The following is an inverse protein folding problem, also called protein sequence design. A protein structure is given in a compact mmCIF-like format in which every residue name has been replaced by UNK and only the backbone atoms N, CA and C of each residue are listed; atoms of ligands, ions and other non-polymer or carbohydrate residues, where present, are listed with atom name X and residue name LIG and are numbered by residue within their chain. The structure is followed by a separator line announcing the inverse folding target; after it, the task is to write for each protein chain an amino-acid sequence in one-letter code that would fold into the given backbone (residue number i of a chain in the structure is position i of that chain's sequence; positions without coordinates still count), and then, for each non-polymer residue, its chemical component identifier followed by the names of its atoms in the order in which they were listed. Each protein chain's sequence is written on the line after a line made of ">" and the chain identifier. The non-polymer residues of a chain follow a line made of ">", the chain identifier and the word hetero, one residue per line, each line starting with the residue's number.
data_IF_285739131632
#
_entry.id   IF_285739131632
#
_cell.length_a   1.000
_cell.length_b   1.000
_cell.length_c   1.000
_cell.angle_alpha   90.00
_cell.angle_beta   90.00
_cell.angle_gamma   90.00
#
_symmetry.space_group_name_H-M   'P 1'
#
loop_
_entity.id
_entity.type
_entity.pdbx_description
1 polymer ?
#
# COMPACT_ATOMS: atom_id res chain seq x y z
N UNK A 1 -11.67 12.65 8.63
CA UNK A 1 -12.98 13.23 9.96
C UNK A 1 -12.81 11.94 10.71
N UNK A 2 -12.34 11.55 12.23
CA UNK A 2 -12.03 10.38 13.12
C UNK A 2 -13.51 10.85 14.20
N UNK A 3 -14.31 9.92 14.51
CA UNK A 3 -14.85 9.55 15.42
C UNK A 3 -15.27 8.40 16.24
N UNK A 4 -15.43 8.33 17.11
CA UNK A 4 -15.51 7.16 18.18
C UNK A 4 -17.41 6.91 18.47
N UNK A 5 -17.23 6.09 17.96
CA UNK A 5 -18.42 5.70 17.45
C UNK A 5 -19.22 4.49 18.81
N UNK A 6 -18.37 4.26 19.88
CA UNK A 6 -18.46 3.49 21.36
C UNK A 6 -17.98 1.59 20.62
N UNK A 7 -18.33 1.31 22.07
CA UNK A 7 -17.45 0.08 21.70
C UNK A 7 -16.18 -0.61 21.38
N UNK A 8 -15.06 0.35 21.86
CA UNK A 8 -14.04 0.45 21.18
C UNK A 8 -13.88 0.62 19.44
N UNK A 9 -14.75 1.02 18.78
CA UNK A 9 -14.55 1.25 17.60
C UNK A 9 -14.71 2.65 17.02
N UNK A 10 -14.12 3.37 15.82
CA UNK A 10 -13.59 4.15 15.33
C UNK A 10 -13.98 4.58 13.95
N UNK A 11 -15.32 5.70 13.63
CA UNK A 11 -15.26 6.08 12.14
C UNK A 11 -14.71 6.72 11.41
N UNK A 12 -13.95 6.08 10.25
CA UNK A 12 -12.59 7.15 9.88
C UNK A 12 -13.11 7.67 8.60
N UNK A 13 -13.36 8.72 7.55
CA UNK A 13 -13.63 9.54 6.67
C UNK A 13 -12.12 9.36 6.17
N UNK A 14 -12.13 8.91 4.64
CA UNK A 14 -10.93 8.85 3.69
C UNK A 14 -11.56 9.14 2.79
N UNK A 15 -10.73 9.56 1.69
CA UNK A 15 -11.50 10.00 -0.18
C UNK A 15 -10.42 8.99 -0.77
N UNK A 16 -10.74 8.54 -2.03
CA UNK A 16 -9.98 7.56 -2.45
C UNK A 16 -8.41 7.88 -2.98
N UNK A 17 -8.86 9.72 -3.56
CA UNK A 17 -7.43 9.87 -3.92
C UNK A 17 -6.33 9.82 -2.61
N UNK A 18 -6.56 10.37 -1.69
CA UNK A 18 -5.98 10.39 -0.31
C UNK A 18 -5.11 9.38 0.06
N UNK A 19 -6.02 7.80 -0.07
CA UNK A 19 -5.53 6.18 -0.11
C UNK A 19 -5.01 6.01 -1.29
N UNK A 20 -4.83 6.45 -2.51
CA UNK A 20 -3.91 6.27 -3.58
C UNK A 20 -2.38 7.49 -3.38
N UNK A 21 -2.67 8.35 -3.07
CA UNK A 21 -1.60 9.18 -2.93
C UNK A 21 -0.60 8.49 -1.86
N UNK A 22 -1.09 8.22 -0.71
CA UNK A 22 -0.56 7.55 0.90
C UNK A 22 0.12 6.26 0.15
N UNK A 23 -0.78 5.22 -0.35
CA UNK A 23 -0.30 3.97 -1.14
C UNK A 23 1.07 4.32 -1.96
N UNK A 24 1.15 5.40 -2.89
CA UNK A 24 2.32 5.70 -3.91
C UNK A 24 3.26 6.37 -2.73
N UNK A 25 2.88 7.16 -1.77
CA UNK A 25 4.32 7.70 -1.46
C UNK A 25 4.36 6.81 -0.26
N UNK A 26 3.83 5.75 0.08
CA UNK A 26 4.66 4.85 1.75
C UNK A 26 5.63 3.84 0.02
N UNK A 27 5.15 3.50 -0.69
CA UNK A 27 5.50 3.03 -1.45
C UNK A 27 6.95 3.25 -2.33
N UNK A 28 7.12 4.87 -2.41
CA UNK A 28 8.14 5.07 -2.91
C UNK A 28 9.53 4.92 -1.86
N UNK A 29 8.33 5.41 -0.38
CA UNK A 29 9.61 6.28 0.68
C UNK A 29 9.95 4.90 1.44
N UNK A 30 9.29 3.38 1.44
CA UNK A 30 9.37 2.10 2.02
C UNK A 30 11.26 1.78 1.58
N UNK A 31 11.15 1.66 0.43
CA UNK A 31 13.19 1.40 0.13
C UNK A 31 13.89 2.50 0.46
N UNK A 32 13.67 3.69 0.45
CA UNK A 32 14.41 4.79 0.90
C UNK A 32 14.99 4.54 2.42
N UNK A 33 14.03 4.28 3.28
CA UNK A 33 13.97 4.27 4.62
C UNK A 33 15.23 3.16 4.75
N UNK A 34 14.45 1.75 4.35
CA UNK A 34 15.24 0.57 4.47
C UNK A 34 16.47 0.76 3.89
N UNK A 35 16.70 1.36 2.75
CA UNK A 35 18.07 1.60 2.61
C UNK A 35 18.85 3.05 3.71
N UNK A 36 18.40 3.87 4.56
CA UNK A 36 18.82 4.28 5.63
C UNK A 36 19.12 3.40 6.87
N UNK A 37 18.54 2.12 7.30
CA UNK A 37 18.61 1.06 8.59
C UNK A 37 19.46 0.97 8.28
N UNK A 38 19.80 -0.06 6.97
CA UNK A 38 21.16 -0.74 6.62
C UNK A 38 22.39 -0.47 6.61
N UNK A 39 22.45 1.09 6.30
CA UNK A 39 23.59 1.76 7.01
C UNK A 39 24.28 1.72 8.26
N UNK A 40 23.28 1.28 9.21
CA UNK A 40 23.56 1.13 10.44
C UNK A 40 25.22 0.29 10.97
N UNK A 41 25.21 1.20 12.09
CA UNK A 41 26.92 0.32 12.35
C UNK A 41 26.64 -0.96 13.15
N UNK A 42 26.02 -1.59 13.20
CA UNK A 42 25.44 -2.38 14.18
C UNK A 42 24.69 -3.71 12.81
N UNK A 43 25.41 -4.69 12.34
CA UNK A 43 24.79 -5.17 11.24
C UNK A 43 24.04 -6.16 11.61
N UNK A 44 23.74 -6.47 12.91
CA UNK A 44 22.87 -7.67 13.15
C UNK A 44 21.58 -6.84 13.51
N UNK A 45 21.55 -5.69 14.37
CA UNK A 45 20.14 -4.98 14.72
C UNK A 45 19.83 -3.98 13.28
N UNK A 46 20.92 -3.36 12.46
CA UNK A 46 20.13 -3.37 11.12
C UNK A 46 19.62 -4.07 10.03
N UNK A 47 20.24 -5.31 10.00
CA UNK A 47 19.13 -5.98 9.74
C UNK A 47 17.28 -6.68 10.52
N UNK A 48 17.53 -6.56 11.41
CA UNK A 48 16.45 -7.13 12.01
C UNK A 48 15.37 -5.49 12.11
N UNK A 49 16.07 -4.13 12.09
CA UNK A 49 15.18 -3.31 11.96
C UNK A 49 14.92 -3.11 10.65
N UNK A 50 15.51 -3.50 9.36
CA UNK A 50 15.53 -3.30 8.01
C UNK A 50 14.19 -4.31 7.47
N UNK A 51 14.07 -5.50 8.23
CA UNK A 51 12.93 -6.37 8.40
C UNK A 51 11.60 -5.50 9.06
N UNK A 52 11.84 -5.43 10.22
CA UNK A 52 10.49 -5.00 10.72
C UNK A 52 9.83 -4.23 10.17
N UNK A 53 11.12 -2.83 9.80
CA UNK A 53 10.22 -1.54 8.92
C UNK A 53 9.72 -1.86 7.71
N UNK A 54 10.17 -2.65 7.21
CA UNK A 54 9.89 -3.48 5.23
C UNK A 54 8.09 -4.04 5.76
N UNK A 55 7.94 -5.04 7.13
CA UNK A 55 6.93 -5.65 7.45
C UNK A 55 5.37 -4.73 7.73
N UNK A 56 6.30 -3.37 8.25
CA UNK A 56 5.12 -2.26 9.05
C UNK A 56 4.74 -1.77 7.46
N UNK A 57 5.75 -1.30 6.33
CA UNK A 57 5.13 -0.71 5.17
C UNK A 57 4.50 -1.65 4.74
N UNK A 58 4.65 -3.12 4.11
CA UNK A 58 3.99 -3.35 3.45
C UNK A 58 2.13 -4.01 4.72
N UNK A 59 2.31 -4.05 5.86
CA UNK A 59 1.06 -4.00 6.79
C UNK A 59 0.20 -2.80 6.36
N UNK A 60 1.14 -1.81 5.98
CA UNK A 60 0.37 -0.09 6.11
C UNK A 60 -0.04 -0.43 4.64
N UNK A 61 0.52 -0.25 3.64
CA UNK A 61 0.12 -0.44 1.95
C UNK A 61 -1.38 -1.36 2.16
N UNK A 62 -1.47 -2.56 2.15
CA UNK A 62 -2.31 -3.49 2.57
C UNK A 62 -3.42 -3.11 2.99
N UNK A 63 -3.24 -2.15 4.43
CA UNK A 63 -4.18 -2.17 5.01
C UNK A 63 -4.96 -0.95 4.17
N UNK A 64 -4.05 0.02 3.59
CA UNK A 64 -4.93 0.87 2.73
C UNK A 64 -5.34 0.86 1.45
N UNK A 65 -4.95 -0.12 0.91
CA UNK A 65 -5.47 -1.14 -0.15
C UNK A 65 -6.74 -2.07 -0.16
N UNK A 66 -6.85 -2.33 0.93
CA UNK A 66 -7.91 -3.02 1.34
C UNK A 66 -9.14 -2.22 1.51
N UNK A 67 -8.90 -0.71 2.43
CA UNK A 67 -10.09 0.27 2.30
C UNK A 67 -10.16 0.48 0.87
N UNK A 68 -9.23 1.19 -0.31
CA UNK A 68 -9.45 1.15 -1.68
C UNK A 68 -10.21 0.33 -2.08
N UNK A 69 -10.00 -0.76 -1.95
CA UNK A 69 -10.92 -2.08 -2.48
C UNK A 69 -12.54 -1.25 -2.33
N UNK A 70 -13.25 -0.61 -1.10
CA UNK A 70 -14.34 -0.42 -0.71
C UNK A 70 -14.84 0.82 -1.67
N UNK A 71 -14.13 1.18 -2.83
CA UNK A 71 -14.57 2.03 -3.55
C UNK A 71 -15.10 1.75 -4.90
N UNK A 72 -15.74 2.02 -5.64
CA UNK A 72 -16.69 1.37 -6.75
C UNK A 72 -15.32 1.64 -8.05
N UNK A 73 -15.43 2.86 -8.02
CA UNK A 73 -14.20 3.12 -9.19
C UNK A 73 -13.25 2.59 -9.32
N UNK A 74 -12.66 1.75 -8.11
CA UNK A 74 -11.64 1.60 -7.91
C UNK A 74 -11.19 0.15 -8.29
N UNK A 75 -12.58 -0.69 -8.05
CA UNK A 75 -13.08 -2.28 -8.38
C UNK A 75 -12.82 -1.47 -9.90
N UNK A 76 -13.46 -0.94 -10.81
CA UNK A 76 -13.83 -1.06 -12.12
C UNK A 76 -12.74 -0.46 -12.71
N UNK A 77 -11.54 0.39 -12.29
CA UNK A 77 -10.32 0.48 -12.98
C UNK A 77 -9.89 -0.65 -12.75
N UNK A 78 -9.17 -1.47 -11.83
CA UNK A 78 -8.53 -2.65 -11.62
C UNK A 78 -9.11 -4.04 -12.21
N UNK A 79 -10.31 -4.03 -12.50
CA UNK A 79 -11.30 -4.68 -13.65
C UNK A 79 -10.63 -4.50 -15.14
N UNK A 80 -10.76 -3.16 -15.57
CA UNK A 80 -10.45 -2.13 -16.56
C UNK A 80 -8.80 -2.76 -17.20
N UNK A 81 -7.54 -2.60 -16.07
CA UNK A 81 -6.55 -2.89 -16.52
C UNK A 81 -6.45 -4.26 -16.34
N UNK A 82 -6.76 -5.22 -15.54
CA UNK A 82 -7.01 -6.41 -15.94
C UNK A 82 -7.29 -6.57 -16.95
N UNK A 83 -8.43 -6.29 -17.89
CA UNK A 83 -9.02 -6.90 -19.39
C UNK A 83 -7.85 -6.32 -20.23
N UNK A 84 -6.83 -5.11 -20.39
CA UNK A 84 -6.18 -4.66 -21.01
C UNK A 84 -4.93 -5.10 -21.17
N UNK A 85 -4.20 -5.31 -19.58
CA UNK A 85 -3.03 -6.27 -19.82
C UNK A 85 -3.42 -7.55 -20.18
N UNK A 86 -4.81 -8.37 -20.13
CA UNK A 86 -5.04 -9.90 -20.31
C UNK A 86 -4.74 -9.46 -22.05
N UNK A 87 -5.85 -8.65 -22.93
CA UNK A 87 -6.08 -8.25 -23.85
C UNK A 87 -4.52 -8.15 -24.77
N UNK A 88 -3.44 -7.54 -24.50
CA UNK A 88 -2.73 -6.94 -24.76
C UNK A 88 -1.66 -8.21 -24.99
N UNK A 89 -1.65 -9.25 -24.33
CA UNK A 89 -0.72 -10.29 -24.41
C UNK A 89 -1.39 -11.26 -25.20
N UNK A 90 -3.21 -11.67 -25.51
CA UNK A 90 -3.17 -12.24 -26.15
C UNK A 90 -3.31 -11.60 -27.31
N UNK A 91 -2.77 -10.38 -28.01
CA UNK A 91 -2.93 -9.86 -28.93
C UNK A 91 -1.22 -10.26 -30.00
N UNK A 92 -0.47 -10.66 -29.05
CA UNK A 92 1.31 -10.62 -28.80
C UNK A 92 1.33 -12.59 -28.96
N UNK A 93 0.37 -13.12 -28.93
CA UNK A 93 0.30 -14.62 -28.94
C UNK A 93 -0.30 -15.15 -30.38
N UNK A 94 -0.60 -14.68 -30.97
CA UNK A 94 -0.86 -14.35 -32.42
C UNK A 94 -0.41 -13.76 -34.02
#
# INVERSE_FOLDING_TARGET
>A
MVERIGNGMVKIGVTQEALEEGIDGLTQLKPVLQAVVSRQQDKKQAAIDYAELGQHFDTAIDAMTILLLGFPDYQEMQHRDWKDNFMERFVQLN
#
